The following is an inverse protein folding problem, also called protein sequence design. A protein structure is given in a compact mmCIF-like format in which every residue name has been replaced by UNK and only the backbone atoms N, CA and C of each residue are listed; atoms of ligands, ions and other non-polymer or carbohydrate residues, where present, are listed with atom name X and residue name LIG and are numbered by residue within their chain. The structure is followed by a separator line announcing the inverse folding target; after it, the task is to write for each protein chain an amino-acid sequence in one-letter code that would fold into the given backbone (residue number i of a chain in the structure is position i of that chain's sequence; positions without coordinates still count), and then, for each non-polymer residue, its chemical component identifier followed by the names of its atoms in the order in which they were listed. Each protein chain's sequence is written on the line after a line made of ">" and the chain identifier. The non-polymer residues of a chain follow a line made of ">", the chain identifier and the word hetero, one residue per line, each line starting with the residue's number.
data_IF_744237912004
#
_entry.id   IF_744237912004
#
_cell.length_a   1.000
_cell.length_b   1.000
_cell.length_c   1.000
_cell.angle_alpha   90.00
_cell.angle_beta   90.00
_cell.angle_gamma   90.00
#
_symmetry.space_group_name_H-M   'P 1'
#
loop_
_entity.id
_entity.type
_entity.pdbx_description
1 polymer ?
#
# COMPACT_ATOMS: atom_id res chain seq x y z
N UNK A 1 43.23 -17.48 -2.85
CA UNK A 1 42.13 -18.41 -2.16
C UNK A 1 41.13 -17.65 -1.74
N UNK A 2 40.83 -16.47 -1.24
CA UNK A 2 40.25 -15.75 -0.48
C UNK A 2 38.70 -15.25 -0.78
N UNK A 3 38.72 -15.05 -2.56
CA UNK A 3 37.51 -13.90 -2.97
C UNK A 3 36.08 -14.67 -3.01
N UNK A 4 35.87 -16.02 -3.18
CA UNK A 4 35.01 -16.85 -3.07
C UNK A 4 33.73 -16.87 -1.83
N UNK A 5 35.28 -17.06 -0.79
CA UNK A 5 34.34 -16.85 0.50
C UNK A 5 33.89 -15.57 1.06
N UNK A 6 34.62 -14.35 0.76
CA UNK A 6 33.60 -12.88 1.22
C UNK A 6 32.70 -12.86 0.51
N UNK A 7 32.23 -13.03 -0.48
CA UNK A 7 31.43 -12.91 -1.64
C UNK A 7 30.22 -13.62 -1.21
N UNK A 8 30.40 -15.23 -0.67
CA UNK A 8 29.70 -16.14 -0.31
C UNK A 8 28.31 -15.38 0.98
N UNK A 9 29.66 -14.79 1.79
CA UNK A 9 28.88 -14.16 3.06
C UNK A 9 28.03 -12.66 2.83
N UNK A 10 28.59 -11.94 1.82
CA UNK A 10 28.41 -10.52 1.82
C UNK A 10 26.53 -11.46 0.94
N UNK A 11 26.36 -11.85 -0.03
CA UNK A 11 25.13 -12.58 -0.56
C UNK A 11 24.25 -12.74 0.73
N UNK A 12 24.62 -13.96 1.52
CA UNK A 12 23.92 -14.25 2.74
C UNK A 12 23.60 -13.27 3.71
N UNK A 13 24.02 -12.13 3.99
CA UNK A 13 24.18 -10.94 4.42
C UNK A 13 22.96 -10.43 3.59
N UNK A 14 22.91 -9.93 2.27
CA UNK A 14 22.32 -9.09 1.63
C UNK A 14 20.60 -9.95 1.69
N UNK A 15 20.70 -11.28 1.31
CA UNK A 15 19.74 -12.08 1.59
C UNK A 15 18.92 -12.10 2.58
N UNK A 16 19.39 -11.95 4.15
CA UNK A 16 19.18 -12.05 5.22
C UNK A 16 18.30 -10.06 5.58
N UNK A 17 19.11 -9.23 5.26
CA UNK A 17 18.87 -8.51 5.34
C UNK A 17 17.24 -8.19 4.33
N UNK A 18 17.05 -8.44 3.02
CA UNK A 18 16.21 -8.75 2.06
C UNK A 18 14.82 -8.99 2.56
N UNK A 19 15.30 -10.11 3.35
CA UNK A 19 14.10 -11.09 4.18
C UNK A 19 13.44 -10.18 5.32
N UNK A 20 14.43 -9.62 6.14
CA UNK A 20 14.17 -8.66 7.14
C UNK A 20 13.32 -7.70 6.91
N UNK A 21 13.19 -6.67 5.69
CA UNK A 21 12.51 -5.93 5.54
C UNK A 21 11.46 -5.94 4.70
N UNK A 22 11.56 -7.55 3.83
CA UNK A 22 10.30 -7.84 3.05
C UNK A 22 9.45 -8.00 4.39
N UNK A 23 9.96 -9.04 5.35
CA UNK A 23 8.71 -9.24 6.74
C UNK A 23 8.37 -7.98 7.16
N UNK A 24 8.83 -6.76 7.46
CA UNK A 24 8.52 -5.90 7.67
C UNK A 24 7.27 -5.28 6.63
N UNK A 25 7.69 -4.72 5.91
CA UNK A 25 6.77 -4.60 4.74
C UNK A 25 5.36 -5.22 4.92
N UNK A 26 5.52 -6.10 4.67
CA UNK A 26 4.17 -7.17 4.53
C UNK A 26 3.45 -6.99 6.36
N UNK A 27 4.07 -6.56 7.50
CA UNK A 27 3.27 -6.37 8.67
C UNK A 27 2.82 -4.82 8.65
N UNK A 28 3.50 -4.31 7.77
CA UNK A 28 3.30 -3.02 7.70
C UNK A 28 1.34 -2.79 6.53
N UNK A 29 1.43 -3.58 5.64
CA UNK A 29 0.81 -3.63 4.93
C UNK A 29 -0.27 -3.97 5.37
N UNK A 30 -0.60 -5.21 6.25
CA UNK A 30 -1.07 -5.88 6.85
C UNK A 30 -1.83 -4.83 8.20
N UNK A 31 -1.53 -3.55 8.57
CA UNK A 31 -1.75 -2.99 9.47
C UNK A 31 -2.60 -2.10 8.80
N UNK A 32 -1.82 -1.40 7.48
CA UNK A 32 -2.55 -0.44 6.57
C UNK A 32 -4.06 -1.01 6.14
N UNK A 33 -4.10 -2.19 5.75
CA UNK A 33 -5.42 -3.17 5.25
C UNK A 33 -6.56 -3.19 6.27
N UNK A 34 -5.88 -3.40 7.40
CA UNK A 34 -6.86 -3.76 8.89
C UNK A 34 -7.44 -2.08 9.04
N UNK A 35 -6.81 -0.76 9.18
CA UNK A 35 -6.96 0.35 9.17
C UNK A 35 -8.16 1.19 7.92
N UNK A 36 -7.87 0.37 7.05
CA UNK A 36 -8.84 0.38 6.02
C UNK A 36 -10.02 -0.35 5.88
N UNK A 37 -10.28 -1.42 6.26
CA UNK A 37 -11.63 -1.83 6.69
C UNK A 37 -11.95 -1.44 7.86
N UNK A 38 -11.23 -0.74 8.93
CA UNK A 38 -12.06 -0.11 9.91
C UNK A 38 -12.46 1.38 9.67
N UNK A 39 -12.38 1.91 8.78
CA UNK A 39 -12.48 3.26 8.23
C UNK A 39 -13.47 2.98 7.26
N UNK A 40 -13.39 1.95 6.17
CA UNK A 40 -14.62 1.57 5.38
C UNK A 40 -16.18 1.14 6.54
N UNK A 41 -16.18 0.53 7.17
CA UNK A 41 -17.03 0.61 8.35
C UNK A 41 -17.68 1.30 8.81
N UNK A 42 -16.43 2.15 9.15
CA UNK A 42 -17.04 4.09 9.82
C UNK A 42 -18.01 4.80 8.83
N UNK A 43 -17.49 4.34 7.64
CA UNK A 43 -18.24 5.23 6.59
C UNK A 43 -19.52 5.11 6.16
N UNK A 44 -19.73 3.62 5.96
CA UNK A 44 -20.78 2.99 6.10
C UNK A 44 -22.02 3.29 6.83
N UNK A 45 -21.26 3.42 8.34
CA UNK A 45 -22.12 3.67 9.74
C UNK A 45 -22.67 5.10 9.32
N UNK A 46 -21.47 5.69 9.62
CA UNK A 46 -21.55 7.56 9.24
C UNK A 46 -22.68 7.55 8.10
N UNK A 47 -22.97 7.37 6.70
CA UNK A 47 -23.57 7.48 5.66
C UNK A 47 -25.06 6.73 6.21
N UNK A 48 -25.16 5.52 6.57
CA UNK A 48 -26.65 5.58 7.32
C UNK A 48 -27.44 6.18 8.15
N UNK A 49 -26.62 6.75 9.38
CA UNK A 49 -26.61 7.92 10.51
C UNK A 49 -27.42 9.23 9.67
N UNK A 50 -26.35 9.80 8.58
CA UNK A 50 -27.02 10.98 8.19
C UNK A 50 -27.84 10.61 7.60
N UNK A 51 -27.77 9.50 6.76
CA UNK A 51 -29.50 9.32 5.92
C UNK A 51 -30.62 9.18 6.73
N UNK A 52 -30.53 8.43 8.16
CA UNK A 52 -31.19 8.50 9.08
C UNK A 52 -32.09 9.84 9.43
N UNK A 53 -31.08 10.62 9.82
CA UNK A 53 -31.01 12.17 10.63
C UNK A 53 -31.85 13.11 9.58
N UNK A 54 -31.27 13.16 7.56
CA UNK A 54 -32.15 13.76 7.08
C UNK A 54 -33.31 13.34 6.88
N UNK A 55 -34.10 11.58 6.97
CA UNK A 55 -35.20 11.34 6.34
C UNK A 55 -35.99 11.57 7.89
N UNK A 56 -35.57 11.77 9.50
CA UNK A 56 -36.39 12.15 10.52
C UNK A 56 -36.37 13.78 10.86
N UNK A 57 -35.89 14.76 9.71
CA UNK A 57 -35.63 15.91 9.61
C UNK A 57 -36.98 16.38 8.76
N UNK A 58 -37.21 15.63 7.66
CA UNK A 58 -38.09 15.86 6.45
C UNK A 58 -39.48 15.34 7.33
N UNK A 59 -39.45 14.08 8.19
CA UNK A 59 -40.45 13.61 8.68
C UNK A 59 -41.54 14.28 9.41
N UNK A 60 -40.13 14.90 10.29
CA UNK A 60 -40.89 15.67 11.26
C UNK A 60 -40.81 17.11 11.80
N UNK A 61 -39.99 17.85 10.20
CA UNK A 61 -39.92 19.04 10.36
C UNK A 61 -38.86 20.12 11.43
N UNK A 62 -38.21 19.00 12.27
CA UNK A 62 -37.84 19.48 13.14
C UNK A 62 -35.90 19.50 12.40
N UNK A 63 -35.20 20.97 11.53
CA UNK A 63 -33.77 20.13 11.29
C UNK A 63 -32.51 20.53 12.30
N UNK A 64 -31.88 19.93 11.83
CA UNK A 64 -30.50 20.17 13.55
C UNK A 64 -29.37 19.85 12.36
N UNK A 65 -29.27 21.20 12.24
CA UNK A 65 -28.23 21.76 10.87
C UNK A 65 -26.68 21.43 11.81
N UNK A 66 -26.32 21.64 12.56
CA UNK A 66 -25.39 21.25 13.12
C UNK A 66 -25.17 19.82 13.16
N UNK A 67 -25.94 18.97 13.60
CA UNK A 67 -25.24 17.37 13.47
C UNK A 67 -25.34 17.43 12.29
N UNK A 68 -26.29 18.02 10.67
CA UNK A 68 -26.24 17.64 9.93
C UNK A 68 -24.50 17.90 8.90
N UNK A 69 -23.83 18.77 9.51
CA UNK A 69 -23.16 19.66 9.32
C UNK A 69 -22.00 18.81 9.78
N UNK A 70 -21.81 18.20 11.19
CA UNK A 70 -20.89 17.43 12.05
C UNK A 70 -20.93 15.69 11.19
N UNK A 71 -21.94 15.74 11.45
CA UNK A 71 -21.76 14.52 10.15
C UNK A 71 -21.17 14.69 8.58
N UNK A 72 -21.38 15.48 7.49
CA UNK A 72 -21.16 15.80 6.45
C UNK A 72 -19.16 16.09 6.73
N UNK A 73 -18.83 16.93 7.76
CA UNK A 73 -17.14 17.18 7.95
C UNK A 73 -16.47 16.02 8.34
N UNK A 74 -17.40 14.68 9.19
CA UNK A 74 -16.89 14.13 9.45
C UNK A 74 -17.00 12.27 8.53
N UNK A 75 -17.37 12.82 8.06
CA UNK A 75 -17.60 11.89 6.26
C UNK A 75 -16.06 12.12 5.60
N UNK A 76 -16.10 13.46 5.35
CA UNK A 76 -15.18 13.79 4.60
C UNK A 76 -13.61 13.93 5.33
N UNK A 77 -13.82 14.12 6.40
CA UNK A 77 -12.39 13.50 7.34
C UNK A 77 -12.02 12.00 7.45
N UNK A 78 -12.75 10.91 7.75
CA UNK A 78 -12.72 9.90 7.00
C UNK A 78 -12.31 9.46 5.60
N UNK A 79 -12.70 10.22 4.48
CA UNK A 79 -12.09 10.19 3.47
C UNK A 79 -10.81 10.29 3.25
N UNK A 80 -10.69 11.16 4.02
CA UNK A 80 -9.21 11.79 3.89
C UNK A 80 -8.37 11.36 4.10
N UNK A 81 -8.49 9.93 5.35
CA UNK A 81 -7.98 9.09 5.64
C UNK A 81 -7.71 7.85 5.10
N UNK A 82 -9.19 7.49 4.21
CA UNK A 82 -8.73 6.78 3.46
C UNK A 82 -8.28 6.75 1.91
N UNK A 83 -8.21 8.04 1.41
CA UNK A 83 -7.11 8.59 0.54
C UNK A 83 -5.50 8.51 0.84
N UNK A 84 -5.27 8.94 2.36
CA UNK A 84 -3.87 9.13 2.98
C UNK A 84 -3.40 7.27 3.29
N UNK A 85 -4.17 6.39 3.27
CA UNK A 85 -4.04 4.92 3.03
C UNK A 85 -3.65 4.34 1.59
N UNK A 86 -4.84 4.60 0.98
CA UNK A 86 -4.73 4.35 -0.86
C UNK A 86 -3.30 4.79 -1.15
N UNK A 87 -3.02 6.07 -1.15
CA UNK A 87 -1.74 6.43 -1.69
C UNK A 87 -0.42 6.03 -0.75
N UNK A 88 -0.49 5.80 -0.18
CA UNK A 88 0.20 5.10 0.81
C UNK A 88 0.77 3.22 0.18
N UNK A 89 -0.31 2.94 -0.05
CA UNK A 89 -0.17 1.20 -1.31
C UNK A 89 -0.12 1.64 -2.27
N UNK A 90 -0.15 2.80 -3.23
CA UNK A 90 0.03 2.95 -4.62
C UNK A 90 1.78 3.25 -4.52
N UNK A 91 2.23 4.24 -3.23
CA UNK A 91 3.31 4.41 -3.34
C UNK A 91 4.53 3.43 -3.65
N UNK A 92 4.07 2.70 -2.78
CA UNK A 92 4.58 1.40 -2.79
C UNK A 92 4.98 0.26 -3.89
N UNK A 93 4.20 0.40 -4.95
CA UNK A 93 3.72 -0.65 -6.12
C UNK A 93 4.67 -0.19 -7.02
N UNK A 94 5.55 1.36 -6.63
CA UNK A 94 6.27 1.67 -7.85
C UNK A 94 7.97 1.82 -7.72
N UNK A 95 8.23 1.23 -6.14
CA UNK A 95 9.28 0.51 -5.75
C UNK A 95 9.69 -0.73 -6.34
N UNK A 96 8.79 -1.61 -6.48
CA UNK A 96 8.74 -3.29 -7.17
C UNK A 96 8.83 -3.18 -8.63
N UNK A 97 9.07 -2.37 -9.33
CA UNK A 97 9.45 -2.41 -10.74
C UNK A 97 10.80 -1.64 -11.22
N UNK A 98 11.39 -1.02 -10.44
CA UNK A 98 12.60 -0.44 -10.83
C UNK A 98 14.13 -1.64 -10.88
N UNK A 99 13.55 -2.88 -10.52
CA UNK A 99 14.57 -4.18 -10.36
C UNK A 99 14.16 -5.23 -11.00
N UNK A 100 13.90 -5.57 -12.08
CA UNK A 100 14.19 -6.27 -13.38
C UNK A 100 15.54 -5.75 -13.52
N UNK A 101 16.57 -6.49 -13.23
CA UNK A 101 17.93 -6.64 -14.04
C UNK A 101 17.18 -7.62 -15.61
N UNK A 102 17.25 -6.42 -16.14
CA UNK A 102 17.22 -6.62 -17.49
C UNK A 102 18.39 -7.77 -17.95
N UNK A 103 17.46 -9.34 -17.89
CA UNK A 103 18.53 -10.66 -18.16
C UNK A 103 18.32 -10.89 -19.29
N UNK A 104 18.70 -9.83 -20.16
CA UNK A 104 18.60 -10.04 -21.68
C UNK A 104 19.97 -9.67 -22.51
N UNK A 105 21.11 -9.43 -22.04
CA UNK A 105 22.37 -9.22 -22.16
C UNK A 105 23.71 -10.04 -22.52
N UNK A 106 22.99 -10.98 -21.47
CA UNK A 106 23.93 -12.06 -21.03
C UNK A 106 24.18 -13.38 -22.41
N UNK A 107 22.90 -13.45 -22.92
CA UNK A 107 23.11 -14.52 -23.95
C UNK A 107 23.97 -14.33 -25.69
N UNK A 108 24.03 -12.91 -25.35
CA UNK A 108 24.60 -12.68 -27.06
C UNK A 108 26.12 -12.38 -27.27
N UNK A 109 26.97 -12.29 -25.87
CA UNK A 109 28.56 -12.67 -25.08
C UNK A 109 28.86 -13.87 -25.14
N UNK A 110 28.04 -14.78 -25.47
CA UNK A 110 28.50 -16.41 -25.01
C UNK A 110 28.70 -16.77 -26.67
N UNK A 111 28.19 -16.54 -27.57
CA UNK A 111 28.02 -17.15 -28.90
C UNK A 111 29.10 -16.64 -30.28
N UNK A 112 29.84 -15.85 -29.46
CA UNK A 112 30.77 -14.00 -30.41
C UNK A 112 31.93 -14.67 -30.20
N UNK A 113 32.78 -15.98 -28.78
CA UNK A 113 33.78 -16.37 -28.33
C UNK A 113 33.79 -17.63 -29.01
N UNK A 114 33.49 -18.08 -30.08
CA UNK A 114 33.48 -19.75 -30.71
C UNK A 114 33.14 -19.55 -32.34
N UNK A 115 33.90 -18.93 -33.07
CA UNK A 115 33.67 -18.82 -34.54
C UNK A 115 34.82 -18.27 -35.07
N UNK A 116 35.59 -19.75 -35.69
CA UNK A 116 37.11 -19.59 -36.63
C UNK A 116 36.80 -18.70 -37.48
N UNK A 117 38.10 -18.84 -38.38
CA UNK A 117 39.20 -19.45 -38.66
C UNK A 117 40.53 -19.39 -37.95
#
# INVERSE_FOLDING_TARGET
>A
MNQSRSSFLDVAGQVAEGAVRLTGEVVARGRDKVDQMALNGRLMKLHRQLGALVYSQKKTGREDEQMLDWYIAEIDRVKRRLAALEMRDEQDFTVYDARRPDAEDDAEAMFRAGGQP
#
